data_IF_360951890754
#
_entry.id   IF_360951890754
#
_cell.length_a   1.000
_cell.length_b   1.000
_cell.length_c   1.000
_cell.angle_alpha   90.00
_cell.angle_beta   90.00
_cell.angle_gamma   90.00
#
_symmetry.space_group_name_H-M   'P 1'
#
loop_
_entity.id
_entity.type
_entity.pdbx_description
1 polymer ?
#
# COMPACT_ATOMS: atom_id res chain seq x y z
N UNK A 1 -8.75 -31.31 -41.07
CA UNK A 1 -9.24 -31.59 -39.56
C UNK A 1 -8.93 -30.03 -38.87
N UNK A 2 -10.61 -29.49 -38.27
CA UNK A 2 -9.90 -28.28 -37.80
C UNK A 2 -9.89 -28.06 -36.49
N UNK A 3 -8.79 -27.89 -35.51
CA UNK A 3 -8.65 -27.81 -33.71
C UNK A 3 -9.88 -26.80 -34.18
N UNK A 4 -11.18 -27.04 -32.98
CA UNK A 4 -12.19 -26.75 -32.77
C UNK A 4 -11.64 -25.66 -31.48
N UNK A 5 -12.46 -24.48 -31.86
CA UNK A 5 -12.45 -23.05 -30.71
C UNK A 5 -12.54 -23.15 -29.76
N UNK A 6 -12.22 -24.11 -28.31
CA UNK A 6 -12.62 -24.39 -27.29
C UNK A 6 -11.78 -24.02 -26.58
N UNK A 7 -10.59 -23.99 -26.45
CA UNK A 7 -9.05 -24.13 -25.51
C UNK A 7 -8.96 -22.74 -25.54
N UNK A 8 -9.31 -21.82 -26.07
CA UNK A 8 -9.33 -20.34 -25.90
C UNK A 8 -9.50 -19.59 -24.69
N UNK A 9 -10.44 -20.61 -24.14
CA UNK A 9 -11.21 -19.53 -22.87
C UNK A 9 -11.43 -19.87 -21.20
N UNK A 10 -9.95 -20.48 -21.00
CA UNK A 10 -9.83 -20.43 -19.49
C UNK A 10 -9.26 -19.34 -18.95
N UNK A 11 -9.55 -18.54 -17.93
CA UNK A 11 -9.59 -17.41 -17.69
C UNK A 11 -10.23 -16.52 -17.89
N UNK A 12 -11.05 -16.22 -18.60
CA UNK A 12 -12.26 -15.20 -18.19
C UNK A 12 -13.61 -15.27 -16.80
N UNK A 13 -12.79 -14.66 -15.98
CA UNK A 13 -13.63 -14.34 -15.21
C UNK A 13 -13.98 -12.83 -14.80
N UNK A 14 -14.99 -12.38 -14.65
CA UNK A 14 -15.48 -11.00 -14.61
C UNK A 14 -14.10 -9.76 -13.78
N UNK A 15 -13.88 -8.96 -14.62
CA UNK A 15 -13.10 -7.60 -13.97
C UNK A 15 -11.34 -8.08 -13.97
N UNK A 16 -10.77 -7.89 -15.16
CA UNK A 16 -9.99 -9.08 -15.56
C UNK A 16 -8.66 -8.63 -15.28
N UNK A 17 -8.12 -9.79 -14.10
CA UNK A 17 -6.67 -9.73 -13.96
C UNK A 17 -6.17 -10.97 -14.55
N UNK A 18 -5.42 -10.78 -15.81
CA UNK A 18 -4.58 -11.61 -16.92
C UNK A 18 -3.49 -12.03 -16.09
N UNK A 19 -3.19 -13.43 -15.59
CA UNK A 19 -1.43 -14.17 -15.70
C UNK A 19 -1.87 -14.69 -17.04
N UNK A 20 -0.62 -14.99 -17.07
CA UNK A 20 -0.43 -15.42 -18.92
C UNK A 20 -0.19 -17.39 -19.08
N UNK A 21 0.32 -17.63 -17.80
CA UNK A 21 0.63 -19.24 -18.31
C UNK A 21 0.22 -19.61 -16.78
N UNK A 22 -0.57 -20.93 -16.83
CA UNK A 22 -0.07 -21.64 -15.70
C UNK A 22 0.74 -22.17 -14.59
N UNK A 23 2.16 -21.82 -15.67
CA UNK A 23 3.42 -21.85 -14.94
C UNK A 23 3.42 -20.43 -13.59
N UNK A 24 2.99 -19.27 -14.49
CA UNK A 24 2.97 -18.23 -13.70
C UNK A 24 2.12 -17.99 -12.43
N UNK A 25 0.83 -19.42 -12.66
CA UNK A 25 0.21 -19.46 -11.75
C UNK A 25 0.54 -20.45 -10.41
N UNK A 26 1.41 -21.14 -10.88
CA UNK A 26 2.14 -22.19 -10.22
C UNK A 26 3.38 -21.24 -9.25
N UNK A 27 4.04 -20.37 -10.04
CA UNK A 27 5.10 -19.58 -9.67
C UNK A 27 4.52 -18.01 -8.65
N UNK A 28 3.26 -17.89 -8.48
CA UNK A 28 2.42 -17.14 -7.80
C UNK A 28 2.24 -17.56 -7.06
N UNK A 29 1.33 -18.81 -6.69
CA UNK A 29 1.28 -19.52 -5.52
C UNK A 29 2.81 -20.03 -4.86
N UNK A 30 4.02 -20.40 -5.24
CA UNK A 30 5.15 -20.69 -4.75
C UNK A 30 5.45 -19.41 -4.16
N UNK A 31 5.18 -18.11 -5.13
CA UNK A 31 5.19 -17.15 -3.93
C UNK A 31 4.60 -16.53 -3.03
N UNK A 32 3.18 -16.89 -3.10
CA UNK A 32 2.25 -16.82 -2.14
C UNK A 32 2.72 -17.07 -0.56
N UNK A 33 2.94 -18.84 -1.00
CA UNK A 33 3.28 -19.85 -0.23
C UNK A 33 4.94 -19.07 0.68
N UNK A 34 5.55 -19.05 -0.10
CA UNK A 34 6.95 -18.00 0.93
C UNK A 34 6.49 -16.92 1.75
N UNK A 35 6.14 -15.99 1.03
CA UNK A 35 5.11 -14.94 1.38
C UNK A 35 4.27 -15.27 2.85
N UNK A 36 3.79 -16.33 2.93
CA UNK A 36 2.28 -17.14 4.40
C UNK A 36 3.72 -17.38 5.12
N UNK A 37 4.55 -18.06 4.85
CA UNK A 37 5.41 -18.57 5.58
C UNK A 37 6.43 -17.59 6.72
N UNK A 38 6.43 -16.79 5.86
CA UNK A 38 7.17 -15.75 6.61
C UNK A 38 6.23 -14.94 7.92
N UNK A 39 5.20 -15.25 7.65
CA UNK A 39 4.29 -14.10 8.80
C UNK A 39 3.60 -15.06 10.20
N UNK A 40 3.70 -15.75 10.26
CA UNK A 40 2.60 -17.06 11.50
C UNK A 40 4.24 -17.34 12.21
N UNK A 41 5.23 -16.90 12.25
CA UNK A 41 6.17 -16.36 13.53
C UNK A 41 6.28 -15.78 14.29
N UNK A 42 6.18 -16.18 15.50
CA UNK A 42 6.48 -14.97 16.81
C UNK A 42 7.04 -13.85 16.36
N UNK A 43 6.69 -12.51 16.98
CA UNK A 43 7.26 -11.48 16.78
C UNK A 43 8.07 -10.51 16.35
N UNK A 44 8.61 -10.15 15.66
CA UNK A 44 9.36 -9.29 15.02
C UNK A 44 10.24 -8.40 16.79
N UNK A 45 10.68 -8.84 17.53
CA UNK A 45 11.43 -8.68 18.86
C UNK A 45 12.42 -9.02 18.59
N UNK A 46 13.42 -7.84 18.36
CA UNK A 46 14.96 -7.83 18.60
C UNK A 46 15.64 -8.46 17.25
N UNK A 47 15.77 -6.97 16.83
CA UNK A 47 17.20 -6.81 16.19
C UNK A 47 17.41 -7.17 14.87
N UNK A 48 17.54 -6.52 13.66
CA UNK A 48 18.51 -5.98 12.98
C UNK A 48 18.28 -5.66 11.83
N UNK A 49 18.56 -4.05 11.46
CA UNK A 49 18.81 -3.52 10.09
C UNK A 49 18.24 -3.29 9.20
N UNK A 50 17.03 -4.38 8.69
CA UNK A 50 16.43 -4.30 7.23
C UNK A 50 15.25 -3.75 7.06
N UNK A 51 14.83 -2.83 6.08
CA UNK A 51 13.72 -2.49 5.90
C UNK A 51 12.91 -3.62 5.11
N UNK A 52 11.66 -3.42 5.37
CA UNK A 52 10.67 -4.23 4.37
C UNK A 52 10.98 -4.97 3.23
N UNK A 53 11.81 -5.68 2.83
CA UNK A 53 12.23 -5.56 1.25
C UNK A 53 10.46 -5.26 0.27
N UNK A 54 10.85 -4.62 -0.93
CA UNK A 54 9.58 -4.85 -1.84
C UNK A 54 9.40 -6.26 -1.92
N UNK A 55 8.03 -6.67 -2.15
CA UNK A 55 7.41 -7.42 -2.99
C UNK A 55 6.64 -7.49 -4.03
N UNK A 56 6.15 -6.32 -4.38
CA UNK A 56 5.97 -5.38 -5.76
C UNK A 56 6.73 -4.47 -6.28
N UNK A 57 6.48 -4.39 -7.62
CA UNK A 57 6.69 -3.36 -8.38
C UNK A 57 6.10 -3.33 -9.19
N UNK A 58 5.23 -1.49 -9.54
CA UNK A 58 4.23 -1.06 -10.16
C UNK A 58 4.78 -0.43 -11.48
N UNK A 59 4.19 0.05 -12.54
CA UNK A 59 4.24 1.27 -12.73
C UNK A 59 3.87 2.57 -12.69
N UNK A 60 4.19 3.69 -12.76
CA UNK A 60 3.74 5.22 -11.99
C UNK A 60 2.46 5.24 -12.32
N UNK A 61 1.79 4.69 -13.56
CA UNK A 61 0.34 4.78 -13.52
C UNK A 61 -0.62 4.29 -12.63
N UNK A 62 0.02 3.01 -11.96
CA UNK A 62 -0.19 2.49 -10.76
C UNK A 62 0.19 3.16 -9.38
N UNK A 63 0.70 4.36 -9.19
CA UNK A 63 0.99 4.91 -7.58
C UNK A 63 0.15 5.18 -7.08
N UNK A 64 -1.48 5.36 -7.58
CA UNK A 64 -2.88 5.47 -6.62
C UNK A 64 -2.65 3.78 -5.79
N UNK A 65 -2.47 2.76 -6.76
CA UNK A 65 -2.91 1.17 -6.07
C UNK A 65 -1.03 1.18 -4.86
N UNK A 66 -0.60 1.27 -5.51
CA UNK A 66 0.76 1.28 -4.43
C UNK A 66 0.55 1.98 -3.50
N UNK A 67 0.80 2.95 -3.37
CA UNK A 67 0.42 3.77 -2.07
C UNK A 67 -0.81 3.26 -1.40
N UNK A 68 -2.01 2.50 -1.86
CA UNK A 68 -2.62 2.01 -1.23
C UNK A 68 -1.49 0.52 -0.33
N UNK A 69 -0.92 -0.23 -0.93
CA UNK A 69 -0.62 -1.35 -0.76
C UNK A 69 0.70 -1.01 0.20
N UNK A 70 1.02 0.54 -0.02
CA UNK A 70 2.36 0.51 1.40
C UNK A 70 1.60 1.25 2.42
N UNK A 71 0.57 1.60 2.48
CA UNK A 71 -0.26 2.06 3.52
C UNK A 71 -0.88 0.99 4.46
N UNK A 72 -1.21 -0.41 3.78
CA UNK A 72 -1.45 -1.54 4.25
C UNK A 72 -0.13 -2.16 4.63
N UNK A 73 1.29 -1.93 4.60
CA UNK A 73 2.24 -2.27 4.85
C UNK A 73 3.17 -3.62 3.81
N UNK A 74 2.43 -3.25 2.63
CA UNK A 74 3.14 -4.05 1.01
C UNK A 74 3.81 -3.37 0.72
N UNK A 75 5.36 -3.64 0.89
CA UNK A 75 6.47 -3.00 0.10
C UNK A 75 6.70 -3.41 -1.25
N UNK A 76 5.98 -1.77 -1.79
CA UNK A 76 5.78 -1.53 -3.65
C UNK A 76 6.53 -0.23 -3.80
N UNK A 77 7.25 -0.86 -4.86
CA UNK A 77 8.39 0.11 -5.89
C UNK A 77 7.32 0.11 -6.75
N UNK A 78 7.40 2.23 -6.79
CA UNK A 78 6.53 2.78 -7.80
C UNK A 78 7.32 3.88 -7.67
N UNK A 79 8.47 4.08 -9.12
CA UNK A 79 9.36 5.56 -9.20
C UNK A 79 8.80 5.97 -10.40
N UNK A 80 8.82 7.14 -10.30
CA UNK A 80 8.64 7.97 -11.67
C UNK A 80 9.98 7.93 -12.62
N UNK A 81 10.99 7.34 -11.89
CA UNK A 81 12.06 7.71 -12.56
C UNK A 81 12.70 6.26 -13.42
N UNK A 82 12.05 5.31 -12.76
CA UNK A 82 12.17 3.89 -13.30
C UNK A 82 11.32 3.84 -14.62
N UNK A 83 12.18 3.43 -15.75
CA UNK A 83 11.58 3.05 -16.94
C UNK A 83 11.17 1.55 -17.70
N UNK A 84 10.13 1.18 -18.26
CA UNK A 84 9.52 0.44 -18.32
C UNK A 84 10.45 -0.70 -18.69
N UNK A 85 11.74 -0.91 -19.30
CA UNK A 85 12.63 -1.84 -19.28
C UNK A 85 13.41 -2.23 -18.17
N UNK A 86 13.39 -0.99 -17.46
CA UNK A 86 14.05 -1.34 -15.81
C UNK A 86 12.82 -1.89 -14.63
N UNK A 87 11.75 -1.71 -14.91
CA UNK A 87 10.89 -2.80 -14.46
C UNK A 87 10.98 -4.54 -14.54
N UNK A 88 10.82 -4.36 -15.52
CA UNK A 88 11.30 -5.69 -15.83
C UNK A 88 12.48 -6.59 -14.97
N UNK A 89 13.60 -5.54 -15.52
CA UNK A 89 15.07 -5.70 -15.03
C UNK A 89 15.10 -6.36 -13.57
N UNK A 90 14.40 -5.40 -13.16
CA UNK A 90 14.70 -5.40 -11.36
C UNK A 90 13.90 -6.40 -10.76
N UNK A 91 12.29 -6.53 -11.35
CA UNK A 91 11.82 -7.52 -11.14
C UNK A 91 12.37 -9.20 -11.30
N UNK A 92 12.60 -9.33 -11.85
CA UNK A 92 13.62 -10.50 -11.96
C UNK A 92 14.79 -10.48 -11.10
N UNK A 93 15.56 -9.33 -11.21
CA UNK A 93 16.52 -9.47 -10.13
C UNK A 93 16.16 -9.54 -8.73
N UNK A 94 15.21 -8.79 -8.29
CA UNK A 94 14.33 -8.57 -6.99
C UNK A 94 13.88 -9.10 -6.47
N UNK A 95 13.32 -10.55 -7.64
CA UNK A 95 12.37 -11.47 -7.40
C UNK A 95 10.65 -11.03 -7.24
N UNK A 96 10.32 -9.69 -7.72
CA UNK A 96 9.16 -8.98 -7.20
C UNK A 96 8.05 -9.41 -7.84
N UNK A 97 6.47 -9.54 -7.43
CA UNK A 97 5.64 -9.37 -8.55
C UNK A 97 5.41 -8.18 -9.24
N UNK A 98 4.97 -7.91 -10.49
CA UNK A 98 5.49 -7.21 -11.26
C UNK A 98 3.72 -6.62 -11.56
N UNK A 99 2.91 -5.69 -11.10
CA UNK A 99 1.63 -5.24 -11.27
C UNK A 99 1.42 -3.80 -12.34
N UNK A 100 0.75 -4.03 -13.71
CA UNK A 100 0.81 -3.38 -14.52
C UNK A 100 -0.38 -2.81 -15.55
N UNK A 101 -0.54 -1.89 -15.63
CA UNK A 101 -2.20 -1.75 -16.64
C UNK A 101 -1.24 -1.72 -18.11
N UNK A 102 -0.21 -1.70 -18.61
CA UNK A 102 0.77 -1.48 -19.93
C UNK A 102 0.61 -2.89 -20.73
N UNK A 103 -0.36 -3.21 -21.47
CA UNK A 103 -0.15 -4.53 -22.26
C UNK A 103 1.32 -4.50 -22.92
N UNK A 104 1.99 -3.74 -23.72
CA UNK A 104 3.24 -3.68 -24.04
C UNK A 104 4.40 -4.42 -23.00
N UNK A 105 3.71 -3.84 -21.46
CA UNK A 105 5.11 -4.05 -20.48
C UNK A 105 4.68 -5.70 -20.37
N UNK A 106 3.38 -6.13 -20.73
CA UNK A 106 3.35 -7.64 -19.80
C UNK A 106 3.60 -8.80 -21.07
N UNK A 107 3.48 -8.04 -22.63
CA UNK A 107 3.85 -8.71 -23.38
C UNK A 107 5.47 -8.84 -24.05
N UNK A 108 5.95 -7.90 -22.97
CA UNK A 108 7.75 -8.26 -22.57
C UNK A 108 7.87 -9.28 -21.67
N UNK A 109 7.47 -9.13 -20.29
CA UNK A 109 7.58 -9.84 -19.44
C UNK A 109 6.97 -11.44 -20.10
N UNK A 110 5.96 -11.92 -20.50
CA UNK A 110 5.48 -12.90 -21.12
C UNK A 110 6.86 -13.93 -22.26
N UNK A 111 7.53 -12.46 -22.98
CA UNK A 111 8.50 -12.86 -23.62
C UNK A 111 9.89 -13.20 -23.11
N UNK A 112 9.63 -12.62 -21.85
CA UNK A 112 11.36 -12.83 -21.34
C UNK A 112 11.03 -14.47 -20.84
N UNK A 113 9.84 -14.41 -20.03
CA UNK A 113 9.64 -15.45 -18.90
C UNK A 113 9.80 -17.55 -20.22
N UNK A 114 9.32 -17.05 -21.42
CA UNK A 114 9.44 -17.96 -22.64
C UNK A 114 10.81 -18.57 -22.92
N UNK A 115 11.89 -16.79 -23.05
CA UNK A 115 13.20 -17.17 -23.61
C UNK A 115 13.92 -18.02 -21.96
N UNK A 116 13.39 -17.64 -20.78
CA UNK A 116 14.28 -18.61 -19.73
C UNK A 116 13.94 -20.29 -19.56
N UNK A 117 12.35 -19.76 -19.78
CA UNK A 117 11.68 -21.84 -20.22
C UNK A 117 12.90 -22.39 -21.40
N UNK A 118 12.85 -21.85 -22.54
CA UNK A 118 13.92 -22.29 -23.71
C UNK A 118 15.03 -22.82 -22.83
N UNK A 119 15.78 -21.52 -22.06
CA UNK A 119 17.33 -21.46 -22.00
C UNK A 119 17.25 -22.98 -20.56
N UNK A 120 16.62 -23.02 -19.87
CA UNK A 120 16.44 -24.19 -19.01
C UNK A 120 16.28 -25.28 -19.36
N UNK A 121 15.27 -25.41 -20.65
CA UNK A 121 15.06 -26.80 -21.25
C UNK A 121 16.34 -27.26 -22.26
N UNK A 122 17.23 -26.53 -22.54
CA UNK A 122 18.55 -26.51 -23.36
C UNK A 122 19.80 -27.14 -22.39
N UNK A 123 19.79 -26.21 -21.51
CA UNK A 123 20.26 -26.60 -19.97
C UNK A 123 20.11 -27.84 -19.53
N UNK A 124 19.20 -27.94 -18.92
CA UNK A 124 18.15 -29.69 -18.43
C UNK A 124 19.27 -30.84 -19.69
N UNK A 125 19.31 -30.61 -20.92
CA UNK A 125 19.98 -31.53 -21.97
C UNK A 125 20.99 -31.35 -21.65
N UNK A 126 21.83 -30.78 -21.27
CA UNK A 126 23.52 -30.18 -21.45
C UNK A 126 23.58 -31.05 -20.09
N UNK A 127 23.10 -31.03 -19.05
CA UNK A 127 23.60 -31.27 -17.57
C UNK A 127 23.16 -32.61 -17.77
N UNK A 128 23.09 -33.44 -18.92
CA UNK A 128 22.92 -34.96 -18.73
C UNK A 128 23.98 -35.30 -19.95
N UNK A 129 25.06 -34.56 -20.26
CA UNK A 129 25.74 -34.64 -21.25
C UNK A 129 27.46 -34.32 -21.72
N UNK A 130 27.66 -33.96 -20.33
CA UNK A 130 29.72 -33.42 -20.38
C UNK A 130 29.92 -33.56 -19.00
N UNK A 131 31.10 -35.03 -19.26
CA UNK A 131 31.89 -34.97 -18.34
C UNK A 131 33.12 -35.35 -19.08
N UNK A 132 33.92 -34.46 -18.37
CA UNK A 132 35.20 -34.36 -18.99
C UNK A 132 36.29 -34.38 -18.09
N UNK A 133 36.74 -35.32 -18.57
CA UNK A 133 37.79 -35.84 -17.90
C UNK A 133 39.04 -34.84 -18.04
N UNK A 134 40.07 -33.81 -17.30
CA UNK A 134 41.15 -33.27 -17.31
C UNK A 134 42.23 -34.25 -17.23
N UNK A 135 43.46 -34.11 -17.81
CA UNK A 135 44.36 -34.67 -18.11
C UNK A 135 45.64 -35.20 -16.63
N UNK A 136 45.06 -34.41 -15.70
CA UNK A 136 45.50 -34.49 -14.09
C UNK A 136 44.69 -34.79 -13.25
N UNK A 137 43.06 -35.31 -13.75
CA UNK A 137 42.31 -36.02 -12.34
C UNK A 137 41.36 -35.18 -11.51
N UNK A 138 41.66 -34.13 -11.89
CA UNK A 138 40.49 -33.36 -11.30
C UNK A 138 39.62 -32.42 -11.93
N UNK A 139 38.41 -33.29 -11.54
CA UNK A 139 36.95 -32.57 -12.26
C UNK A 139 36.64 -30.87 -11.58
N UNK A 140 36.62 -30.36 -13.11
CA UNK A 140 36.06 -29.01 -13.17
C UNK A 140 34.54 -28.79 -13.13
N UNK A 141 33.84 -28.87 -12.13
CA UNK A 141 32.41 -28.33 -12.08
C UNK A 141 32.27 -27.09 -12.44
N UNK A 142 31.60 -26.61 -13.34
CA UNK A 142 31.59 -25.37 -13.64
C UNK A 142 30.41 -25.19 -12.82
N UNK A 143 30.73 -24.51 -11.72
CA UNK A 143 29.52 -23.83 -10.56
C UNK A 143 29.25 -22.69 -11.50
N UNK A 144 28.03 -22.55 -11.78
CA UNK A 144 26.80 -21.83 -12.23
C UNK A 144 26.73 -20.49 -10.97
N UNK A 145 27.59 -19.64 -11.26
CA UNK A 145 27.02 -18.39 -10.47
C UNK A 145 25.96 -18.34 -10.64
N UNK A 146 25.17 -18.07 -9.53
CA UNK A 146 23.41 -18.17 -9.44
C UNK A 146 22.99 -16.90 -9.28
N UNK A 147 23.39 -16.01 -10.73
CA UNK A 147 22.95 -14.36 -10.95
C UNK A 147 21.31 -15.20 -11.62
N UNK A 148 20.63 -15.28 -10.96
CA UNK A 148 18.95 -15.70 -11.03
C UNK A 148 18.30 -15.16 -11.68
N UNK A 149 18.32 -14.59 -13.34
CA UNK A 149 17.31 -14.44 -13.90
C UNK A 149 16.22 -15.33 -13.64
N UNK A 150 15.18 -14.48 -12.32
CA UNK A 150 14.38 -15.61 -11.73
C UNK A 150 13.08 -14.71 -12.93
N UNK A 151 11.98 -15.96 -12.94
CA UNK A 151 11.03 -16.02 -13.51
C UNK A 151 10.00 -15.06 -13.15
N UNK A 152 9.34 -14.00 -14.02
CA UNK A 152 8.41 -12.53 -13.08
C UNK A 152 7.29 -12.66 -13.30
N UNK A 153 6.42 -13.18 -12.18
CA UNK A 153 4.77 -12.85 -12.00
C UNK A 153 4.88 -11.76 -12.30
N UNK A 154 3.82 -11.66 -13.26
CA UNK A 154 3.04 -10.42 -13.79
C UNK A 154 1.39 -10.63 -13.65
N UNK A 155 1.16 -9.03 -13.10
CA UNK A 155 -0.34 -9.54 -13.37
C UNK A 155 -1.31 -8.05 -14.18
N UNK A 156 -1.47 -8.42 -15.49
CA UNK A 156 -2.03 -7.60 -16.26
C UNK A 156 -3.33 -6.95 -15.42
N UNK A 157 -3.90 -5.65 -15.40
CA UNK A 157 -5.05 -5.08 -15.16
C UNK A 157 -5.06 -4.29 -16.54
N UNK A 158 -7.06 -4.14 -16.95
CA UNK A 158 -6.83 -3.67 -17.85
C UNK A 158 -7.42 -2.25 -17.44
N UNK A 159 -7.79 -1.32 -17.81
CA UNK A 159 -7.50 0.01 -17.87
C UNK A 159 -8.96 0.53 -17.21
N UNK A 160 -8.80 1.13 -15.48
CA UNK A 160 -10.01 0.98 -14.98
C UNK A 160 -10.22 2.57 -15.09
N UNK A 161 -11.52 3.21 -14.75
CA UNK A 161 -12.13 4.44 -14.24
C UNK A 161 -11.74 4.44 -12.41
N UNK A 162 -11.76 5.80 -12.23
CA UNK A 162 -11.91 6.54 -10.84
C UNK A 162 -13.14 5.65 -10.21
N UNK A 163 -13.78 5.12 -10.15
CA UNK A 163 -15.28 5.11 -10.15
C UNK A 163 -15.23 3.39 -9.62
N UNK A 164 -14.19 3.03 -10.28
CA UNK A 164 -13.96 1.76 -10.16
C UNK A 164 -12.60 1.32 -8.93
N UNK A 165 -12.37 1.81 -8.75
CA UNK A 165 -10.92 2.21 -7.73
C UNK A 165 -10.93 0.78 -6.37
N UNK A 166 -12.67 0.91 -6.13
CA UNK A 166 -12.18 -0.01 -4.74
C UNK A 166 -12.95 -1.38 -5.22
N UNK A 167 -13.16 -1.68 -6.27
CA UNK A 167 -13.63 -3.02 -6.49
C UNK A 167 -12.00 -3.84 -7.55
N UNK A 168 -11.43 -2.93 -8.21
CA UNK A 168 -10.05 -3.21 -8.52
C UNK A 168 -9.03 -3.59 -7.24
N UNK A 169 -9.12 -2.54 -6.40
CA UNK A 169 -8.25 -3.24 -5.46
C UNK A 169 -8.90 -3.92 -4.44
N UNK A 170 -10.32 -4.60 -4.38
CA UNK A 170 -10.56 -5.55 -3.80
C UNK A 170 -10.28 -7.09 -4.38
N UNK A 171 -10.16 -7.07 -5.76
CA UNK A 171 -9.84 -8.04 -6.87
C UNK A 171 -8.51 -8.17 -6.69
N UNK A 172 -7.19 -7.31 -6.45
CA UNK A 172 -5.79 -7.19 -6.60
C UNK A 172 -5.67 -8.02 -5.31
N UNK A 173 -6.64 -7.60 -3.78
CA UNK A 173 -5.87 -8.02 -2.85
C UNK A 173 -6.67 -9.49 -2.78
N UNK A 174 -7.71 -9.59 -3.39
CA UNK A 174 -8.24 -11.23 -3.26
C UNK A 174 -7.16 -12.24 -4.75
N UNK A 175 -7.00 -11.59 -5.08
CA UNK A 175 -5.60 -12.40 -6.24
C UNK A 175 -4.65 -12.78 -5.59
N UNK A 176 -3.99 -11.47 -4.55
CA UNK A 176 -2.75 -11.77 -4.31
C UNK A 176 -2.72 -12.28 -2.52
N UNK A 177 -3.59 -12.82 -2.43
CA UNK A 177 -4.43 -13.33 -0.91
C UNK A 177 -3.65 -11.84 0.04
N UNK A 178 -3.95 -10.93 -0.41
CA UNK A 178 -3.42 -9.55 1.20
C UNK A 178 -4.26 -10.18 2.25
N UNK A 179 -3.24 -9.95 3.32
CA UNK A 179 -4.18 -9.92 4.65
C UNK A 179 -4.09 -8.82 5.28
N UNK A 180 -4.82 -8.49 6.59
CA UNK A 180 -4.72 -7.17 7.04
C UNK A 180 -3.88 -7.67 7.97
N UNK A 181 -3.02 -6.70 8.09
CA UNK A 181 -1.91 -7.17 9.06
C UNK A 181 -1.99 -5.37 10.13
N UNK A 182 -2.34 -5.34 11.09
CA UNK A 182 -2.88 -4.49 11.67
C UNK A 182 -0.88 -3.46 12.39
N UNK A 183 0.12 -4.46 12.72
CA UNK A 183 0.88 -3.78 12.87
C UNK A 183 1.75 -3.26 12.17
N UNK A 184 2.00 -3.77 10.37
CA UNK A 184 2.39 -3.02 9.69
C UNK A 184 1.75 -1.89 8.73
N UNK A 185 -0.19 -1.99 9.19
CA UNK A 185 -0.47 -0.28 8.54
C UNK A 185 -0.01 0.42 8.93
N UNK A 186 0.36 1.73 8.10
CA UNK A 186 0.98 2.75 7.98
C UNK A 186 2.46 2.83 8.85
N UNK A 187 3.28 1.72 8.13
CA UNK A 187 4.48 1.24 8.61
C UNK A 187 5.25 1.74 7.90
N UNK A 188 4.77 2.27 6.50
CA UNK A 188 5.83 2.45 5.25
C UNK A 188 5.30 3.68 4.67
N UNK A 189 6.46 4.90 4.28
CA UNK A 189 6.26 5.88 3.55
C UNK A 189 5.80 5.64 2.34
N UNK A 190 4.83 6.21 2.33
CA UNK A 190 3.37 6.48 1.09
C UNK A 190 4.39 6.57 -0.45
N UNK A 191 5.58 7.76 -0.37
CA UNK A 191 6.07 7.81 -1.59
C UNK A 191 7.22 7.12 -1.82
N UNK A 192 8.12 6.82 -0.70
CA UNK A 192 9.55 6.49 -1.11
C UNK A 192 9.19 4.52 -0.76
N UNK A 193 8.77 4.19 -0.07
CA UNK A 193 8.34 2.95 0.02
C UNK A 193 9.41 2.57 1.36
N UNK A 194 9.94 3.46 2.36
CA UNK A 194 11.04 3.06 2.93
C UNK A 194 10.23 2.89 4.41
N UNK A 195 10.71 1.96 5.06
CA UNK A 195 9.94 2.15 6.58
C UNK A 195 10.16 3.29 7.70
N UNK A 196 8.86 3.60 8.09
CA UNK A 196 9.36 4.76 8.91
C UNK A 196 9.33 4.35 10.30
N UNK A 197 10.65 5.98 10.48
CA UNK A 197 11.05 5.79 12.05
C UNK A 197 10.10 6.47 13.07
N UNK A 198 10.63 6.32 14.18
CA UNK A 198 9.74 7.55 14.90
C UNK A 198 10.89 8.69 15.37
N UNK A 199 9.98 9.58 15.48
CA UNK A 199 10.87 11.05 15.47
C UNK A 199 10.74 11.39 17.17
N UNK A 200 11.85 11.60 17.86
CA UNK A 200 11.76 12.49 19.44
C UNK A 200 10.67 13.76 18.61
N UNK A 201 9.79 13.96 19.75
CA UNK A 201 8.69 15.33 19.69
C UNK A 201 9.51 16.20 19.18
N UNK A 202 10.72 16.91 20.15
CA UNK A 202 11.32 18.05 20.31
C UNK A 202 12.43 17.92 19.12
N UNK A 203 12.00 17.37 18.10
CA UNK A 203 12.61 17.57 16.88
C UNK A 203 11.61 17.58 15.61
N UNK A 204 10.56 17.63 15.97
CA UNK A 204 9.40 17.69 15.26
C UNK A 204 8.88 19.41 15.04
N UNK A 205 9.26 20.22 15.88
CA UNK A 205 8.45 21.28 16.38
C UNK A 205 8.82 22.06 14.88
N UNK A 206 9.91 22.22 14.72
CA UNK A 206 9.92 23.34 12.90
C UNK A 206 9.58 22.34 11.42
N UNK A 207 9.00 20.98 11.81
CA UNK A 207 9.24 20.21 10.92
C UNK A 207 7.42 19.91 10.53
N UNK A 208 6.83 20.32 11.17
CA UNK A 208 5.06 20.26 11.42
C UNK A 208 4.51 21.60 11.46
N UNK A 209 3.16 21.95 11.28
CA UNK A 209 2.52 22.94 11.77
C UNK A 209 2.22 23.13 13.17
N UNK A 210 2.36 24.49 13.89
CA UNK A 210 2.53 24.58 15.73
C UNK A 210 1.08 23.66 15.77
N UNK A 211 -0.05 23.79 14.99
CA UNK A 211 -1.35 22.83 15.81
C UNK A 211 -1.09 22.12 15.71
N UNK A 212 -0.30 20.98 14.94
CA UNK A 212 -0.03 19.92 14.73
C UNK A 212 0.96 19.44 16.16
N UNK A 213 1.59 20.09 15.76
CA UNK A 213 2.94 20.25 16.93
C UNK A 213 2.23 19.90 18.99
N UNK A 214 1.17 20.70 18.56
CA UNK A 214 0.63 21.25 20.07
C UNK A 214 -0.46 19.93 20.32
N UNK A 215 -0.98 19.22 19.23
CA UNK A 215 -1.75 18.70 18.88
C UNK A 215 -1.40 16.95 19.28
N UNK A 216 -0.51 16.21 18.85
CA UNK A 216 0.56 15.49 18.73
C UNK A 216 1.34 15.08 19.42
N UNK A 217 2.09 13.73 20.30
CA UNK A 217 2.99 13.56 21.15
C UNK A 217 3.99 12.65 19.97
N UNK A 218 3.38 11.95 19.11
CA UNK A 218 3.84 11.12 18.46
C UNK A 218 3.87 11.05 16.68
N UNK A 219 5.63 11.08 16.43
CA UNK A 219 5.55 11.38 14.81
C UNK A 219 6.81 10.40 14.26
N UNK A 220 6.32 10.12 13.31
CA UNK A 220 7.21 9.10 12.75
C UNK A 220 7.63 10.04 11.36
N UNK A 221 8.77 9.47 10.51
CA UNK A 221 9.80 9.98 10.00
C UNK A 221 10.43 9.20 8.86
N UNK A 222 10.30 9.65 7.52
CA UNK A 222 10.84 8.67 5.99
C UNK A 222 12.54 8.87 5.93
N UNK A 223 13.41 8.11 6.21
CA UNK A 223 15.08 8.66 6.32
C UNK A 223 15.26 8.83 5.01
N UNK A 224 14.46 8.61 3.85
CA UNK A 224 14.89 9.43 2.60
C UNK A 224 14.25 10.21 2.41
N UNK A 225 12.75 10.90 2.24
CA UNK A 225 12.54 12.01 1.79
C UNK A 225 12.45 12.93 2.96
N UNK A 226 12.45 12.66 4.57
CA UNK A 226 12.23 13.11 5.55
C UNK A 226 11.05 14.06 5.82
N UNK A 227 10.12 13.35 4.59
CA UNK A 227 8.68 13.56 5.17
C UNK A 227 8.21 13.05 7.03
N UNK A 228 7.59 14.02 7.48
CA UNK A 228 6.90 13.59 8.27
C UNK A 228 5.65 13.47 8.89
N UNK A 229 5.20 12.43 9.53
CA UNK A 229 4.05 11.82 9.50
C UNK A 229 3.40 11.79 11.00
N UNK A 230 1.88 11.70 11.58
CA UNK A 230 1.61 11.94 12.54
C UNK A 230 -0.02 11.34 12.26
N UNK A 231 -0.30 11.12 13.79
CA UNK A 231 -1.69 10.84 14.24
C UNK A 231 -2.30 9.11 13.73
N UNK A 232 -1.26 8.49 13.99
CA UNK A 232 -1.69 6.88 13.50
C UNK A 232 -0.58 6.45 14.76
N UNK A 233 -0.38 5.94 15.97
CA UNK A 233 0.52 5.23 16.79
C UNK A 233 0.32 4.09 17.03
N UNK A 234 -0.77 3.02 15.86
CA UNK A 234 -0.69 1.64 16.44
C UNK A 234 -1.85 0.91 17.48
N UNK A 235 -2.11 2.29 18.62
CA UNK A 235 -2.59 1.50 19.74
C UNK A 235 -4.08 3.04 19.92
N UNK A 236 -3.77 3.74 20.20
CA UNK A 236 -4.37 4.77 21.34
C UNK A 236 -4.85 6.07 20.78
N UNK A 237 -4.00 6.77 19.49
CA UNK A 237 -4.32 8.02 18.98
C UNK A 237 -4.26 7.76 17.53
N UNK A 238 -5.48 8.09 16.29
CA UNK A 238 -6.09 8.53 15.01
C UNK A 238 -6.47 8.92 14.95
N UNK A 239 -5.92 10.07 14.22
CA UNK A 239 -6.78 10.97 13.63
C UNK A 239 -7.76 10.88 12.94
N UNK A 240 -8.88 11.64 12.44
CA UNK A 240 -9.92 11.31 11.54
C UNK A 240 -9.55 10.85 10.12
N UNK A 241 -8.75 11.38 9.69
CA UNK A 241 -7.80 10.81 8.02
C UNK A 241 -7.48 9.51 8.32
N UNK A 242 -6.71 9.79 9.43
CA UNK A 242 -6.18 7.99 9.61
C UNK A 242 -7.21 6.80 9.35
N UNK A 243 -8.26 7.32 10.73
CA UNK A 243 -9.05 6.44 11.13
C UNK A 243 -10.03 6.23 9.45
N UNK A 244 -10.49 7.17 8.67
CA UNK A 244 -11.21 6.95 7.66
C UNK A 244 -10.63 6.02 6.42
N UNK A 245 -8.89 6.60 6.52
CA UNK A 245 -8.58 5.69 5.57
C UNK A 245 -8.19 4.00 5.76
N UNK A 246 -8.26 3.78 8.09
CA UNK A 246 -7.91 2.35 8.11
C UNK A 246 -9.41 2.19 7.92
N UNK A 247 -10.72 2.57 7.68
CA UNK A 247 -11.55 2.06 7.88
C UNK A 247 -12.11 1.19 6.03
N UNK A 248 -11.63 2.18 5.37
CA UNK A 248 -11.48 2.03 4.04
C UNK A 248 -10.78 0.43 4.14
N UNK A 249 -9.33 0.90 4.10
CA UNK A 249 -8.34 -0.51 4.43
C UNK A 249 -9.36 -1.77 4.95
N UNK A 250 -9.35 -2.26 5.51
CA UNK A 250 -9.99 -2.99 6.19
C UNK A 250 -11.48 -2.99 5.80
N UNK A 251 -11.87 -2.24 4.91
CA UNK A 251 -13.48 -2.72 4.34
C UNK A 251 -13.25 -3.38 2.80
N UNK A 252 -11.63 -3.08 1.91
CA UNK A 252 -11.11 -3.62 1.15
C UNK A 252 -10.86 -5.00 1.57
N UNK A 253 -10.21 -5.13 2.53
CA UNK A 253 -9.67 -6.69 2.61
C UNK A 253 -10.80 -7.55 3.26
N UNK A 254 -12.45 -6.92 3.67
CA UNK A 254 -12.56 -7.55 4.52
C UNK A 254 -14.01 -7.76 2.88
N UNK A 255 -14.29 -7.08 1.91
CA UNK A 255 -14.31 -7.25 0.67
C UNK A 255 -13.81 -8.21 -0.27
N UNK A 256 -12.90 -8.40 -0.02
CA UNK A 256 -11.91 -9.54 -0.79
C UNK A 256 -12.05 -10.66 -0.08
N UNK A 257 -12.30 -10.93 0.94
CA UNK A 257 -12.77 -12.03 1.70
C UNK A 257 -11.27 -12.55 2.72
N UNK A 258 -10.57 -11.54 2.82
CA UNK A 258 -9.80 -11.91 3.56
C UNK A 258 -10.01 -12.04 5.19
N UNK A 259 -8.92 -12.77 5.93
CA UNK A 259 -9.03 -13.21 7.03
C UNK A 259 -8.63 -11.81 8.08
N UNK A 260 -9.27 -11.42 8.82
CA UNK A 260 -8.79 -10.28 9.62
C UNK A 260 -8.55 -10.67 11.36
N UNK A 261 -8.02 -10.49 11.81
CA UNK A 261 -7.62 -11.43 13.35
C UNK A 261 -8.97 -10.34 14.16
N UNK A 262 -9.33 -11.50 14.88
CA UNK A 262 -10.72 -11.02 15.76
C UNK A 262 -10.56 -9.98 17.04
N UNK A 263 -9.17 -9.29 16.80
CA UNK A 263 -9.14 -8.02 17.05
C UNK A 263 -9.65 -6.86 16.48
N UNK A 264 -11.21 -6.80 17.05
CA UNK A 264 -11.96 -5.51 16.91
C UNK A 264 -11.19 -4.71 17.48
N UNK A 265 -10.46 -3.19 17.47
CA UNK A 265 -10.13 -2.18 17.77
C UNK A 265 -11.25 -1.96 18.50
N UNK A 266 -11.19 -1.94 20.03
CA UNK A 266 -12.46 -1.62 20.48
C UNK A 266 -12.27 -0.15 20.68
N UNK A 267 -13.83 0.43 19.86
CA UNK A 267 -13.70 1.78 20.28
C UNK A 267 -13.37 2.46 21.40
N UNK A 268 -13.87 1.52 22.54
CA UNK A 268 -13.13 2.05 24.33
C UNK A 268 -11.75 1.96 23.86
N UNK A 269 -11.29 1.28 23.06
CA UNK A 269 -9.59 0.95 23.61
C UNK A 269 -8.99 2.45 22.71
N UNK A 270 -9.35 2.89 21.55
CA UNK A 270 -9.06 4.08 21.44
C UNK A 270 -9.40 5.29 21.97
N UNK A 271 -8.46 5.23 22.79
CA UNK A 271 -8.59 6.68 23.91
C UNK A 271 -8.67 7.98 23.41
N UNK A 272 -8.09 8.25 22.43
CA UNK A 272 -8.43 9.73 21.78
C UNK A 272 -8.57 10.13 20.30
N UNK A 273 -9.78 10.11 19.85
CA UNK A 273 -9.47 11.26 18.27
C UNK A 273 -9.46 12.57 19.17
N UNK A 274 -7.92 12.95 18.76
CA UNK A 274 -7.53 14.63 18.84
C UNK A 274 -8.09 15.20 17.78
N UNK A 275 -8.89 14.80 16.63
CA UNK A 275 -9.19 15.72 15.53
C UNK A 275 -10.77 15.27 15.06
N UNK A 276 -11.33 15.86 15.37
CA UNK A 276 -12.88 15.93 14.32
C UNK A 276 -12.74 16.56 13.40
N UNK A 277 -13.17 16.38 11.89
CA UNK A 277 -13.62 17.36 10.94
C UNK A 277 -14.44 18.36 11.48
N UNK A 278 -14.60 19.12 10.49
CA UNK A 278 -15.25 20.16 11.06
C UNK A 278 -17.04 19.90 10.75
N UNK A 279 -17.37 19.50 10.16
CA UNK A 279 -18.70 19.19 9.93
C UNK A 279 -19.29 18.05 11.23
N UNK A 280 -18.39 16.92 11.29
CA UNK A 280 -18.69 16.47 12.87
C UNK A 280 -18.36 17.26 13.72
N UNK A 281 -18.00 18.01 14.19
CA UNK A 281 -17.85 19.55 15.28
C UNK A 281 -18.75 19.77 15.27
N UNK A 282 -19.65 20.43 13.45
CA UNK A 282 -21.07 21.21 13.57
C UNK A 282 -21.66 20.56 14.41
N UNK A 283 -21.98 19.38 13.64
CA UNK A 283 -22.73 18.75 13.70
C UNK A 283 -22.77 18.30 15.55
N UNK A 284 -22.27 17.67 15.92
CA UNK A 284 -21.71 17.84 18.01
C UNK A 284 -22.82 19.12 18.28
N UNK A 285 -21.64 20.41 18.14
CA UNK A 285 -21.97 21.46 18.63
C UNK A 285 -23.69 21.99 18.33
N UNK A 286 -23.95 21.83 17.10
CA UNK A 286 -25.20 21.87 16.66
C UNK A 286 -26.25 21.09 18.07
N UNK A 287 -25.74 20.63 18.67
CA UNK A 287 -26.83 19.84 19.67
C UNK A 287 -26.55 20.53 20.98
N UNK A 288 -25.59 21.36 21.04
CA UNK A 288 -25.65 22.10 22.56
C UNK A 288 -26.80 23.73 22.12
N UNK A 289 -26.69 23.74 23.68
CA UNK A 289 -27.58 24.67 24.05
C UNK A 289 -26.63 26.37 24.15
N UNK A 290 -27.38 27.60 23.42
CA UNK A 290 -26.11 28.38 23.22
C UNK A 290 -25.75 28.93 24.87
N UNK A 291 -26.00 28.34 25.38
CA UNK A 291 -25.02 28.65 26.94
C UNK A 291 -23.98 27.46 26.75
N UNK A 292 -24.25 26.28 26.75
CA UNK A 292 -23.43 25.73 26.48
C UNK A 292 -22.26 25.55 25.70
N UNK A 293 -22.71 26.10 24.44
CA UNK A 293 -21.67 26.91 23.54
C UNK A 293 -20.96 28.32 24.10
N UNK A 294 -21.19 28.78 25.02
CA UNK A 294 -20.75 29.87 25.52
C UNK A 294 -19.50 29.20 26.36
N UNK A 295 -20.18 28.22 27.50
CA UNK A 295 -18.81 27.84 28.00
C UNK A 295 -18.00 26.73 27.07
N UNK A 296 -18.45 26.10 25.99
CA UNK A 296 -17.41 25.05 25.36
C UNK A 296 -16.28 26.46 24.55
N UNK A 297 -16.82 27.22 24.09
CA UNK A 297 -16.39 28.61 23.65
C UNK A 297 -15.12 29.01 24.79
N UNK A 298 -15.12 28.95 25.75
CA UNK A 298 -14.20 29.48 27.30
C UNK A 298 -13.10 28.07 27.55
N UNK A 299 -13.43 27.18 27.28
CA UNK A 299 -12.69 25.78 27.61
C UNK A 299 -12.22 25.41 26.23
N UNK A 300 -12.70 25.56 24.93
CA UNK A 300 -11.84 25.86 23.62
C UNK A 300 -11.91 26.65 22.54
N UNK A 301 -11.01 27.74 23.39
CA UNK A 301 -10.49 28.72 22.40
C UNK A 301 -10.63 28.76 20.97
N UNK A 302 -9.47 27.75 20.76
CA UNK A 302 -9.49 27.05 19.14
C UNK A 302 -10.77 27.21 18.44
N UNK A 303 -11.82 26.48 18.81
CA UNK A 303 -12.94 26.45 18.45
C UNK A 303 -14.09 27.69 18.13
N UNK A 304 -13.34 28.76 18.88
CA UNK A 304 -14.21 30.08 18.56
C UNK A 304 -15.12 30.64 17.55
N UNK A 305 -13.95 30.40 16.20
CA UNK A 305 -14.71 30.95 14.61
C UNK A 305 -15.86 29.71 14.64
N UNK A 306 -15.78 28.46 14.94
CA UNK A 306 -16.38 27.38 14.42
C UNK A 306 -17.94 27.59 15.58
N UNK A 307 -17.89 27.37 16.62
CA UNK A 307 -19.07 28.04 17.41
C UNK A 307 -19.43 29.14 17.27
N UNK A 308 -19.15 30.46 16.87
CA UNK A 308 -20.14 31.30 16.02
C UNK A 308 -20.53 31.17 14.86
N UNK A 309 -19.98 30.16 13.92
CA UNK A 309 -20.96 29.69 13.27
C UNK A 309 -22.04 29.04 13.27
N UNK A 310 -22.10 28.28 13.89
CA UNK A 310 -22.95 27.41 14.84
C UNK A 310 -24.02 28.20 15.41
N UNK A 311 -23.58 29.11 16.26
CA UNK A 311 -24.26 29.65 16.93
C UNK A 311 -25.52 30.81 15.89
N UNK A 312 -24.50 31.33 14.62
CA UNK A 312 -25.38 31.84 13.80
C UNK A 312 -25.93 31.07 12.72
N UNK A 313 -26.15 29.99 12.21
CA UNK A 313 -27.24 29.14 11.66
C UNK A 313 -28.05 28.59 13.18
N UNK A 314 -28.06 28.10 13.95
CA UNK A 314 -29.14 28.05 15.04
C UNK A 314 -29.87 29.69 15.40
N UNK A 315 -29.48 30.82 14.95
CA UNK A 315 -30.08 31.80 15.14
C UNK A 315 -30.87 32.00 13.77
N UNK A 316 -30.29 31.88 12.25
CA UNK A 316 -31.09 32.24 11.32
C UNK A 316 -31.11 31.17 10.12
N UNK A 317 -30.83 30.02 10.43
CA UNK A 317 -31.46 28.89 9.85
C UNK A 317 -30.12 28.41 8.61
N UNK A 318 -29.72 29.35 8.17
CA UNK A 318 -28.68 29.57 7.31
C UNK A 318 -26.85 28.37 7.56
N UNK A 319 -27.13 27.37 6.75
CA UNK A 319 -26.31 26.30 6.53
C UNK A 319 -24.74 27.07 7.32
N UNK A 320 -24.19 26.31 8.12
CA UNK A 320 -22.43 26.80 8.30
C UNK A 320 -21.83 26.43 7.28
N UNK A 321 -21.05 27.33 6.69
CA UNK A 321 -20.02 27.44 5.28
C UNK A 321 -19.85 25.90 5.31
N UNK A 322 -19.88 25.69 3.91
CA UNK A 322 -18.93 24.74 3.55
C UNK A 322 -17.22 24.31 3.34
N UNK A 323 -17.04 23.45 3.59
CA UNK A 323 -15.13 23.50 4.35
C UNK A 323 -14.60 24.11 2.60
N UNK A 324 -15.19 23.98 1.44
CA UNK A 324 -15.58 24.76 -0.20
C UNK A 324 -14.99 26.33 0.29
N UNK A 325 -15.79 26.74 0.94
CA UNK A 325 -16.50 28.42 1.40
C UNK A 325 -15.31 28.78 2.24
N UNK A 326 -14.87 27.97 3.17
CA UNK A 326 -13.78 28.73 4.18
C UNK A 326 -11.93 28.83 3.26
N UNK A 327 -11.69 28.11 2.56
CA UNK A 327 -10.65 27.46 1.27
C UNK A 327 -10.41 28.91 0.46
N UNK A 328 -11.45 29.51 0.06
CA UNK A 328 -11.86 30.78 -0.63
C UNK A 328 -11.84 32.39 0.21
N UNK A 329 -11.82 32.30 1.35
CA UNK A 329 -11.74 33.30 2.22
C UNK A 329 -10.23 33.50 2.48
N UNK A 330 -9.46 32.62 2.71
CA UNK A 330 -8.19 32.13 3.09
C UNK A 330 -6.79 32.22 2.21
N UNK A 331 -7.66 32.20 0.73
CA UNK A 331 -6.04 33.04 -0.27
C UNK A 331 -6.44 34.31 -0.26
N UNK A 332 -5.24 34.90 0.16
CA UNK A 332 -5.31 36.14 -0.37
C UNK A 332 -4.95 36.43 -2.03
N UNK A 333 -6.21 37.14 -2.61
CA UNK A 333 -5.78 37.60 -3.83
C UNK A 333 -4.23 37.78 -4.04
N UNK A 334 -3.47 37.16 -4.76
CA UNK A 334 -2.46 37.63 -5.66
C UNK A 334 -2.22 39.09 -5.86
#
# INVERSE_FOLDING_TARGET
MKKTSVEKNALKSFNTIVISTLHEVDCLDAHLRLFHGYGDGEAAAAGTGDGYAPQFIMDISMHKVAKYFRLLGYGTVCDAALQHHALLTRAAEENLILITCSRFLFEQVETYNKRLHKREQYESKRKGHVVAYDSDGESVYSLSSDDGDHYVVCLFIDQWRSKQFNEMMVNLIRTLHLTYRPPLVFSLCVECNQVLRPVAYELAEHRVVPKIYAMYKEFTECPVCKKVFWGFDGDRVVNYKSFRTLELLRSLCLSAGAALPPSRTSLLSLRSFRSFPRSVKSCILAYLSAEDLGVFGHVFPVLAELIADVRHFQETGEPVKTFSEIKQCRRPKR
#
